data_IF_948771511004
#
_entry.id   IF_948771511004
#
_cell.length_a   1.000
_cell.length_b   1.000
_cell.length_c   1.000
_cell.angle_alpha   90.00
_cell.angle_beta   90.00
_cell.angle_gamma   90.00
#
_symmetry.space_group_name_H-M   'P 1'
#
loop_
_entity.id
_entity.type
_entity.pdbx_description
1 polymer ?
#
# COMPACT_ATOMS: atom_id res chain seq x y z
N UNK A 1 -18.03 16.72 22.27
CA UNK A 1 -17.24 16.62 21.05
C UNK A 1 -16.36 17.65 20.71
N UNK A 2 -14.83 18.04 20.41
CA UNK A 2 -13.91 18.93 20.09
C UNK A 2 -13.01 18.65 19.10
N UNK A 3 -12.92 19.37 18.36
CA UNK A 3 -12.40 19.38 16.60
C UNK A 3 -11.01 19.41 17.18
N UNK A 4 -10.96 18.59 15.74
CA UNK A 4 -9.35 18.13 15.92
C UNK A 4 -8.63 18.25 14.18
N UNK A 5 -7.57 18.93 14.10
CA UNK A 5 -6.86 18.92 12.85
C UNK A 5 -6.13 17.51 12.37
N UNK A 6 -6.25 17.06 11.67
CA UNK A 6 -6.42 15.27 11.75
C UNK A 6 -5.73 14.92 10.08
N UNK A 7 -4.36 13.95 10.76
CA UNK A 7 -3.23 14.01 9.33
C UNK A 7 -2.97 12.21 9.52
N UNK A 8 -3.44 11.77 8.30
CA UNK A 8 -2.94 10.63 7.89
C UNK A 8 -2.44 10.32 7.18
N UNK A 9 -1.59 8.83 7.03
CA UNK A 9 -0.75 8.79 5.91
C UNK A 9 0.37 7.13 5.72
N UNK A 10 -0.06 6.93 4.73
CA UNK A 10 -0.06 5.82 4.49
C UNK A 10 1.61 5.62 4.00
N UNK A 11 2.57 4.63 4.00
CA UNK A 11 3.85 4.16 4.11
C UNK A 11 4.36 2.99 3.84
N UNK A 12 5.37 2.38 3.48
CA UNK A 12 6.50 3.47 3.17
C UNK A 12 6.26 3.67 1.73
N UNK A 13 6.21 5.08 1.00
CA UNK A 13 5.92 5.16 -0.11
C UNK A 13 7.14 5.59 -1.16
N UNK A 14 8.49 6.23 -0.84
CA UNK A 14 9.51 6.35 -1.30
C UNK A 14 9.92 5.14 -1.32
N UNK A 15 10.22 4.08 -0.58
CA UNK A 15 10.80 2.61 -0.80
C UNK A 15 9.89 2.08 -1.83
N UNK A 16 8.57 1.92 -1.33
CA UNK A 16 7.21 0.87 -1.97
C UNK A 16 7.36 1.44 -3.33
N UNK A 17 7.46 2.51 -4.19
CA UNK A 17 7.39 3.17 -5.18
C UNK A 17 8.58 2.97 -6.19
N UNK A 18 9.57 3.09 -5.42
CA UNK A 18 11.11 3.38 -6.19
C UNK A 18 11.05 1.66 -6.55
N UNK A 19 10.87 0.68 -5.72
CA UNK A 19 11.41 -0.67 -5.45
C UNK A 19 10.51 -0.90 -6.93
N UNK A 20 10.79 -0.57 -8.28
CA UNK A 20 10.10 -1.05 -9.58
C UNK A 20 11.05 -1.51 -10.45
N UNK A 21 10.69 -2.62 -11.25
CA UNK A 21 11.83 -2.81 -12.23
C UNK A 21 10.90 -2.68 -13.48
N UNK A 22 9.78 -2.40 -13.79
CA UNK A 22 8.85 -1.98 -15.21
C UNK A 22 8.42 -0.57 -14.42
N UNK A 23 7.82 -0.04 -15.42
CA UNK A 23 6.71 0.83 -15.41
C UNK A 23 5.50 0.63 -14.92
N UNK A 24 5.02 -0.33 -15.11
CA UNK A 24 3.36 -0.65 -14.55
C UNK A 24 3.93 -1.22 -13.35
N UNK A 25 5.02 -1.67 -12.78
CA UNK A 25 5.13 -1.49 -11.45
C UNK A 25 5.04 -0.42 -10.93
N UNK A 26 5.54 0.66 -11.25
CA UNK A 26 5.35 2.11 -10.70
C UNK A 26 4.22 2.29 -10.41
N UNK A 27 3.82 2.34 -11.81
CA UNK A 27 1.90 3.19 -11.48
C UNK A 27 1.29 2.22 -10.51
N UNK A 28 1.28 1.21 -10.63
CA UNK A 28 0.45 0.28 -9.67
C UNK A 28 0.73 0.06 -8.38
N UNK A 29 1.63 0.59 -7.73
CA UNK A 29 2.57 0.67 -7.21
C UNK A 29 2.02 2.34 -6.23
N UNK A 30 2.15 3.36 -6.67
CA UNK A 30 1.06 4.14 -6.71
C UNK A 30 -0.38 4.23 -6.64
N UNK A 31 -0.83 3.44 -7.63
CA UNK A 31 -2.05 3.57 -7.45
C UNK A 31 -2.80 2.88 -6.57
N UNK A 32 -2.05 1.74 -6.18
CA UNK A 32 -2.30 0.60 -4.79
C UNK A 32 -2.34 1.42 -3.68
N UNK A 33 -2.10 2.78 -3.24
CA UNK A 33 -1.85 3.56 -2.29
C UNK A 33 -2.52 4.65 -2.48
N UNK A 34 -3.08 5.20 -3.33
CA UNK A 34 -3.99 5.89 -3.29
C UNK A 34 -5.55 5.92 -3.96
N UNK A 35 -5.78 4.61 -4.03
CA UNK A 35 -7.18 3.75 -3.64
C UNK A 35 -6.78 3.14 -2.25
N UNK A 36 -5.75 2.54 -1.64
CA UNK A 36 -6.11 3.23 0.16
C UNK A 36 -6.87 4.17 0.64
N UNK A 37 -5.58 5.21 0.09
CA UNK A 37 -6.27 6.50 0.91
C UNK A 37 -7.30 6.78 0.47
N UNK A 38 -7.70 6.90 -0.79
CA UNK A 38 -8.98 6.79 -1.28
C UNK A 38 -10.20 6.08 -0.63
N UNK A 39 -9.65 5.16 0.17
CA UNK A 39 -11.14 4.05 0.68
C UNK A 39 -10.52 4.37 2.60
N UNK A 40 -9.87 4.96 2.74
CA UNK A 40 -9.37 4.94 3.71
C UNK A 40 -10.49 6.82 4.30
N UNK A 41 -10.44 7.81 3.23
CA UNK A 41 -11.31 8.92 3.08
C UNK A 41 -12.88 8.94 2.99
N UNK A 42 -13.11 7.63 2.29
CA UNK A 42 -14.36 7.64 2.12
C UNK A 42 -15.24 6.53 3.36
N UNK A 43 -14.66 6.47 4.66
CA UNK A 43 -15.02 5.50 5.64
C UNK A 43 -14.68 7.00 7.13
N UNK A 44 -14.09 7.98 6.79
CA UNK A 44 -14.31 9.45 7.30
C UNK A 44 -15.55 9.98 7.78
N UNK A 45 -15.90 10.06 8.93
CA UNK A 45 -17.36 10.30 9.90
C UNK A 45 -17.74 11.49 8.24
N UNK A 46 -18.60 11.39 8.77
CA UNK A 46 -19.94 12.76 7.77
C UNK A 46 -20.21 13.91 7.36
N UNK A 47 -19.70 14.62 9.26
CA UNK A 47 -19.40 15.81 9.55
C UNK A 47 -18.29 16.39 9.70
N UNK A 48 -17.10 15.75 8.80
CA UNK A 48 -15.86 16.32 8.71
C UNK A 48 -15.12 16.96 7.81
N UNK A 49 -14.53 17.97 7.26
CA UNK A 49 -13.91 18.75 6.48
C UNK A 49 -12.63 18.35 6.02
N UNK A 50 -12.90 17.71 4.82
CA UNK A 50 -11.71 17.40 4.01
C UNK A 50 -10.55 18.51 3.43
N UNK A 51 -9.45 19.01 4.75
CA UNK A 51 -9.00 19.81 3.95
C UNK A 51 -7.82 19.54 2.72
N UNK A 52 -6.93 18.27 2.83
CA UNK A 52 -6.23 17.78 1.84
C UNK A 52 -6.24 16.70 1.48
N UNK A 53 -6.62 15.94 0.18
CA UNK A 53 -6.42 16.92 -1.00
C UNK A 53 -7.87 17.74 -1.21
N UNK A 54 -7.53 18.78 -1.82
CA UNK A 54 -9.16 19.35 -1.83
C UNK A 54 -9.50 18.44 -2.95
N UNK A 55 -10.88 18.26 -2.44
CA UNK A 55 -11.66 17.69 -3.97
C UNK A 55 -12.27 18.59 -4.65
N UNK A 56 -11.79 18.16 -6.36
CA UNK A 56 -12.14 18.99 -7.39
C UNK A 56 -13.45 18.92 -7.25
N UNK A 57 -14.28 20.14 -7.66
CA UNK A 57 -15.39 20.01 -7.38
C UNK A 57 -16.48 19.18 -8.85
N UNK A 58 -16.01 18.45 -9.55
CA UNK A 58 -16.01 18.15 -10.63
C UNK A 58 -16.08 16.45 -10.48
N UNK A 59 -15.19 15.77 -9.89
CA UNK A 59 -15.17 14.21 -9.81
C UNK A 59 -14.26 13.38 -8.59
N UNK A 60 -14.76 13.53 -7.64
CA UNK A 60 -14.60 12.69 -6.31
C UNK A 60 -14.03 11.24 -7.51
N UNK A 61 -14.33 10.89 -8.00
CA UNK A 61 -13.62 9.81 -8.94
C UNK A 61 -12.42 9.65 -9.17
N UNK A 62 -11.95 10.68 -9.48
CA UNK A 62 -10.95 11.36 -10.94
C UNK A 62 -10.03 12.09 -9.49
N UNK A 63 -10.06 12.60 -8.88
CA UNK A 63 -9.11 13.16 -7.48
C UNK A 63 -8.86 11.81 -6.92
N UNK A 64 -9.54 10.85 -6.74
CA UNK A 64 -9.30 9.89 -5.98
C UNK A 64 -8.35 8.81 -6.37
N UNK A 65 -8.14 9.48 -7.93
CA UNK A 65 -6.98 8.58 -9.05
C UNK A 65 -5.34 9.50 -8.87
N UNK A 66 -5.35 10.17 -8.54
CA UNK A 66 -4.04 11.08 -7.77
C UNK A 66 -3.95 11.50 -6.70
N UNK A 67 -4.28 10.86 -5.52
CA UNK A 67 -5.02 11.32 -4.19
C UNK A 67 -3.43 11.14 -3.52
N UNK A 68 -2.52 11.94 -2.79
CA UNK A 68 -1.34 11.76 -2.44
C UNK A 68 -1.40 10.80 -1.19
N UNK A 69 -0.34 9.92 -0.44
CA UNK A 69 -0.28 8.66 0.03
C UNK A 69 -0.51 9.60 1.43
N UNK A 70 -1.16 10.83 1.67
CA UNK A 70 -1.81 11.36 3.26
C UNK A 70 -2.88 12.44 2.41
N UNK A 71 -3.76 12.44 4.22
CA UNK A 71 -4.97 12.81 3.98
C UNK A 71 -4.75 14.17 5.01
N UNK A 72 -5.11 15.15 5.15
CA UNK A 72 -5.70 16.38 6.50
C UNK A 72 -7.59 16.60 6.63
N UNK A 73 -7.74 16.85 7.21
CA UNK A 73 -9.40 16.40 7.45
C UNK A 73 -9.27 17.26 8.52
N UNK A 74 -10.53 18.22 8.87
CA UNK A 74 -11.07 18.85 10.10
C UNK A 74 -11.88 17.91 10.64
N UNK A 75 -12.15 17.16 12.03
CA UNK A 75 -12.92 16.07 12.42
C UNK A 75 -13.02 16.71 13.87
N UNK A 76 -14.60 15.98 13.87
CA UNK A 76 -15.17 16.49 15.51
C UNK A 76 -15.48 15.16 15.68
N UNK A 77 -14.91 14.90 17.34
CA UNK A 77 -15.17 13.57 17.90
C UNK A 77 -14.74 13.80 19.13
N UNK A 78 -15.42 13.15 20.30
CA UNK A 78 -14.80 13.31 21.63
C UNK A 78 -13.44 12.43 21.74
N UNK A 79 -12.54 11.22 20.82
CA UNK A 79 -11.40 10.87 20.72
C UNK A 79 -10.64 10.76 19.65
N UNK A 80 -10.17 11.34 18.94
CA UNK A 80 -9.47 10.88 17.78
C UNK A 80 -8.48 9.97 17.77
N UNK A 81 -8.38 9.27 18.61
CA UNK A 81 -7.95 7.78 18.53
C UNK A 81 -8.74 6.79 18.05
N UNK A 82 -9.64 6.97 18.47
CA UNK A 82 -11.09 6.08 17.92
C UNK A 82 -10.87 5.65 16.44
N UNK A 83 -10.98 7.36 15.53
CA UNK A 83 -11.29 7.18 14.36
C UNK A 83 -9.96 6.90 13.44
N UNK A 84 -8.77 7.13 14.09
CA UNK A 84 -7.22 6.96 13.60
C UNK A 84 -6.92 5.45 14.15
N UNK A 85 -7.20 4.47 14.40
CA UNK A 85 -7.25 3.25 15.13
C UNK A 85 -7.90 2.46 14.27
N UNK A 86 -9.33 3.08 14.18
CA UNK A 86 -10.23 2.76 13.10
C UNK A 86 -10.07 2.15 11.84
N UNK A 87 -9.64 3.68 11.28
CA UNK A 87 -9.01 3.62 9.88
C UNK A 87 -7.94 2.45 9.25
N UNK A 88 -6.67 2.59 10.34
CA UNK A 88 -5.83 1.83 10.08
C UNK A 88 -6.34 0.36 10.66
N UNK A 89 -6.74 -0.48 11.12
CA UNK A 89 -7.20 -1.41 11.09
C UNK A 89 -7.95 -1.91 9.48
N UNK A 90 -9.25 -0.85 9.06
CA UNK A 90 -10.20 -0.90 8.08
C UNK A 90 -8.96 -0.76 6.90
N UNK A 91 -7.97 -0.19 6.52
CA UNK A 91 -6.99 0.08 5.56
C UNK A 91 -6.35 -1.33 5.40
N UNK A 92 -5.46 -1.67 6.59
CA UNK A 92 -4.50 -3.42 6.72
C UNK A 92 -5.75 -4.40 5.96
N UNK A 93 -7.07 -4.17 6.47
CA UNK A 93 -7.88 -5.46 6.43
C UNK A 93 -7.99 -5.25 4.60
N UNK A 94 -8.27 -4.13 4.35
CA UNK A 94 -8.37 -3.65 2.88
C UNK A 94 -7.73 -4.04 2.03
N UNK A 95 -6.01 -4.03 2.74
CA UNK A 95 -4.95 -4.23 1.69
C UNK A 95 -5.13 -5.91 2.06
N UNK A 96 -4.94 -6.57 2.52
CA UNK A 96 -5.54 -8.09 3.27
C UNK A 96 -6.51 -8.73 1.95
N UNK A 97 -7.86 -8.09 1.79
CA UNK A 97 -8.38 -8.35 0.81
C UNK A 97 -7.94 -8.36 -0.42
N UNK A 98 -7.67 -6.93 -0.67
CA UNK A 98 -7.14 -7.15 -1.97
C UNK A 98 -6.02 -8.01 -2.64
N UNK A 99 -4.67 -8.60 -1.81
CA UNK A 99 -3.99 -9.59 -1.82
C UNK A 99 -4.82 -10.85 -2.19
N UNK A 100 -5.43 -11.37 -1.52
CA UNK A 100 -6.36 -12.47 -1.12
C UNK A 100 -7.45 -12.66 -2.42
N UNK A 101 -8.20 -11.45 -2.58
CA UNK A 101 -9.51 -12.00 -3.29
C UNK A 101 -8.45 -11.44 -4.94
N UNK A 102 -8.67 -10.05 -4.84
CA UNK A 102 -8.15 -9.38 -5.90
C UNK A 102 -6.70 -9.64 -7.00
N UNK A 103 -5.81 -10.69 -6.01
CA UNK A 103 -4.79 -10.89 -6.57
C UNK A 103 -4.14 -12.36 -6.52
N UNK A 104 -4.50 -13.13 -5.51
CA UNK A 104 -4.65 -14.43 -5.61
C UNK A 104 -5.55 -15.55 -6.07
N UNK A 105 -6.84 -15.14 -5.86
CA UNK A 105 -7.96 -16.15 -5.80
C UNK A 105 -7.95 -15.56 -7.23
N UNK A 106 -8.00 -14.27 -8.29
CA UNK A 106 -8.47 -14.12 -9.26
C UNK A 106 -7.38 -14.63 -10.25
N UNK A 107 -6.32 -14.99 -10.31
CA UNK A 107 -4.97 -15.27 -10.95
C UNK A 107 -5.10 -17.06 -10.57
N UNK A 108 -6.45 -17.55 -9.88
CA UNK A 108 -6.77 -19.25 -9.75
C UNK A 108 -5.28 -19.77 -9.33
N UNK A 109 -4.43 -18.92 -8.08
CA UNK A 109 -3.59 -19.16 -7.32
C UNK A 109 -4.45 -19.65 -6.34
N UNK A 110 -3.16 -20.63 -5.00
CA UNK A 110 -3.44 -20.91 -3.95
C UNK A 110 -2.40 -20.19 -3.11
N UNK A 111 -2.89 -19.85 -2.02
CA UNK A 111 -2.35 -18.90 -1.15
C UNK A 111 -1.14 -19.49 -0.46
N UNK A 112 0.14 -18.87 -0.79
CA UNK A 112 1.71 -19.39 -0.13
C UNK A 112 1.78 -19.68 1.54
N UNK A 113 2.49 -20.44 1.57
CA UNK A 113 2.73 -20.24 3.39
C UNK A 113 4.05 -19.09 3.58
N UNK A 114 3.78 -18.38 4.52
CA UNK A 114 4.36 -17.11 4.90
C UNK A 114 3.94 -16.01 4.00
N UNK A 115 2.66 -16.00 2.99
CA UNK A 115 2.19 -14.76 2.39
C UNK A 115 2.01 -13.88 3.54
N UNK A 116 0.66 -14.71 4.65
CA UNK A 116 0.48 -13.64 5.70
C UNK A 116 1.20 -12.45 6.27
N UNK A 117 2.67 -13.51 6.69
CA UNK A 117 3.30 -12.49 7.22
C UNK A 117 4.33 -11.99 6.85
N UNK A 118 3.88 -11.63 5.36
CA UNK A 118 5.30 -10.66 4.51
C UNK A 118 3.84 -9.55 4.63
N UNK A 119 2.57 -9.83 4.71
CA UNK A 119 1.19 -8.82 4.45
C UNK A 119 1.37 -8.40 5.94
N UNK A 120 1.39 -8.73 7.01
CA UNK A 120 0.84 -8.43 8.49
C UNK A 120 1.02 -7.00 8.42
N UNK A 121 2.33 -6.35 8.45
CA UNK A 121 2.94 -5.19 8.53
C UNK A 121 3.21 -3.71 7.68
N UNK A 122 2.19 -4.30 6.37
CA UNK A 122 2.10 -3.52 5.30
C UNK A 122 0.62 -3.46 5.13
N UNK A 123 -0.04 -2.15 4.68
CA UNK A 123 0.86 -0.91 4.74
C UNK A 123 1.44 -0.50 5.95
N UNK A 124 1.86 0.59 6.42
CA UNK A 124 2.27 1.16 6.97
C UNK A 124 1.33 2.30 7.40
N UNK A 125 0.57 2.48 8.56
CA UNK A 125 -0.27 3.59 8.60
C UNK A 125 0.12 4.13 9.96
N UNK A 126 0.24 5.39 9.53
CA UNK A 126 0.60 6.37 10.28
C UNK A 126 -0.72 7.65 10.35
N UNK A 127 -1.22 8.06 11.60
CA UNK A 127 -2.28 8.78 11.73
C UNK A 127 -1.83 10.04 13.07
N UNK A 128 -2.16 11.31 13.08
CA UNK A 128 -1.88 12.26 14.38
C UNK A 128 -3.23 13.05 14.02
N UNK A 129 -3.29 13.97 15.85
CA UNK A 129 -4.48 14.54 15.76
C UNK A 129 -4.03 15.98 16.67
N UNK A 130 -4.13 16.99 16.60
CA UNK A 130 -4.42 17.61 17.28
C UNK A 130 -5.50 18.91 17.44
N UNK A 131 -5.66 19.17 18.64
CA UNK A 131 -6.93 20.05 19.21
C UNK A 131 -6.85 21.55 18.48
N UNK A 132 -8.20 21.77 17.61
CA UNK A 132 -8.21 23.05 16.78
C UNK A 132 -9.66 23.82 17.19
N UNK A 133 -9.58 24.85 17.82
CA UNK A 133 -10.14 25.95 18.28
C UNK A 133 -10.63 26.66 17.67
N UNK A 134 -11.36 28.09 18.10
CA UNK A 134 -12.29 28.76 17.44
C UNK A 134 -11.11 30.03 17.78
N UNK A 135 -10.52 30.61 16.17
CA UNK A 135 -9.25 31.28 16.59
C UNK A 135 -8.13 30.80 16.42
N UNK A 136 -7.51 29.69 16.16
CA UNK A 136 -6.70 29.30 16.45
C UNK A 136 -5.96 29.24 14.93
N UNK A 137 -4.61 29.50 14.78
CA UNK A 137 -4.02 29.55 13.65
C UNK A 137 -3.61 28.78 13.19
N UNK A 138 -4.31 28.22 11.85
CA UNK A 138 -4.06 27.25 10.55
C UNK A 138 -2.37 26.59 10.57
N UNK A 139 -1.86 27.62 9.85
CA UNK A 139 -0.49 27.51 9.72
C UNK A 139 0.26 27.05 10.99
N UNK A 140 0.00 27.47 12.00
CA UNK A 140 0.96 27.08 13.39
C UNK A 140 0.67 25.69 13.90
N UNK A 141 -1.04 25.52 13.72
CA UNK A 141 -1.12 24.25 13.91
C UNK A 141 -0.38 23.00 13.08
N UNK A 142 -0.71 23.31 11.53
CA UNK A 142 -0.05 22.29 10.63
C UNK A 142 0.97 21.93 11.08
N UNK A 143 2.03 23.15 11.39
CA UNK A 143 3.37 22.87 11.57
C UNK A 143 3.58 22.04 13.07
N UNK A 144 2.76 21.77 13.51
CA UNK A 144 2.64 21.08 15.12
C UNK A 144 2.33 19.61 14.45
N UNK A 145 1.50 19.71 13.87
CA UNK A 145 0.73 18.60 13.44
C UNK A 145 1.78 17.62 12.79
N UNK A 146 2.16 17.94 11.62
CA UNK A 146 3.48 17.63 10.57
C UNK A 146 4.65 17.39 11.66
N UNK A 147 5.25 17.98 12.10
CA UNK A 147 6.31 17.89 13.45
C UNK A 147 5.86 16.29 13.98
N UNK A 148 4.26 16.46 14.74
CA UNK A 148 4.18 15.54 15.37
C UNK A 148 3.98 14.17 14.66
N UNK A 149 3.44 14.09 13.63
CA UNK A 149 3.43 13.15 12.35
C UNK A 149 5.31 12.53 12.26
N UNK A 150 5.93 13.69 11.70
CA UNK A 150 7.27 13.26 11.70
C UNK A 150 8.09 12.10 12.99
N UNK A 151 7.81 12.69 14.32
CA UNK A 151 7.60 11.99 15.27
C UNK A 151 6.98 10.63 15.84
N UNK A 152 5.70 10.44 15.35
CA UNK A 152 5.21 9.02 15.10
C UNK A 152 5.96 8.36 14.14
N UNK A 153 6.21 8.76 12.76
CA UNK A 153 6.83 7.83 11.64
C UNK A 153 7.92 7.45 12.25
N UNK A 154 9.27 8.57 13.25
CA UNK A 154 10.17 7.88 13.32
C UNK A 154 10.19 6.91 14.73
N UNK A 155 9.45 6.75 15.58
CA UNK A 155 9.55 5.89 16.73
C UNK A 155 8.99 4.47 16.47
N UNK A 156 8.76 4.27 15.15
CA UNK A 156 8.35 2.96 14.40
C UNK A 156 9.67 1.93 15.18
N UNK A 157 8.60 0.33 15.42
CA UNK A 157 9.61 -0.67 15.73
C UNK A 157 10.29 -0.82 14.75
N UNK A 158 11.06 -1.11 14.49
CA UNK A 158 11.88 -2.06 13.26
C UNK A 158 11.53 -3.47 13.86
N UNK A 159 10.58 -4.32 12.99
CA UNK A 159 10.27 -6.18 13.08
C UNK A 159 11.55 -6.51 12.12
N UNK A 160 12.49 -7.40 12.85
CA UNK A 160 13.13 -7.89 12.13
C UNK A 160 12.40 -9.10 11.17
N UNK A 161 12.27 -9.35 10.26
CA UNK A 161 11.80 -10.87 9.30
C UNK A 161 12.96 -12.09 9.54
N UNK A 162 12.65 -12.83 10.13
CA UNK A 162 13.37 -14.19 10.20
C UNK A 162 13.15 -14.84 8.39
N UNK A 163 13.69 -14.34 7.41
CA UNK A 163 13.97 -14.63 6.12
C UNK A 163 14.87 -15.29 5.78
N UNK A 164 14.90 -16.55 5.90
CA UNK A 164 15.77 -17.96 5.01
C UNK A 164 15.18 -17.87 3.75
N UNK A 165 16.60 -18.20 2.88
CA UNK A 165 16.33 -17.92 1.08
C UNK A 165 15.96 -17.08 0.24
N UNK A 166 15.81 -17.51 -1.18
CA UNK A 166 16.09 -16.63 -2.21
C UNK A 166 15.17 -15.28 -2.11
N UNK A 167 15.95 -13.98 -2.30
CA UNK A 167 15.41 -12.65 -1.87
C UNK A 167 14.67 -12.32 -2.93
N UNK A 168 13.50 -11.69 -2.86
CA UNK A 168 12.78 -11.07 -3.78
C UNK A 168 13.78 -10.27 -5.24
N UNK A 169 13.49 -10.87 -6.35
CA UNK A 169 14.11 -10.29 -7.53
C UNK A 169 13.54 -8.66 -7.52
N UNK A 170 12.39 -8.43 -7.16
CA UNK A 170 12.31 -6.76 -7.12
C UNK A 170 12.60 -5.81 -6.26
N UNK A 171 12.58 -6.32 -4.92
CA UNK A 171 12.45 -5.16 -3.48
C UNK A 171 14.23 -5.55 -2.64
N UNK A 172 14.25 -7.35 -3.10
CA UNK A 172 15.75 -7.75 -2.54
C UNK A 172 15.58 -7.70 -0.74
N UNK A 173 14.70 -7.35 -0.01
CA UNK A 173 14.38 -7.91 0.96
C UNK A 173 13.68 -9.01 1.76
N UNK A 174 12.35 -9.44 1.07
CA UNK A 174 11.88 -10.72 1.76
C UNK A 174 12.07 -11.18 0.96
N UNK A 175 11.93 -12.27 1.38
CA UNK A 175 11.75 -13.63 0.69
C UNK A 175 10.77 -13.98 -0.55
N UNK A 176 10.80 -14.78 -1.84
CA UNK A 176 10.30 -15.18 -2.89
C UNK A 176 9.44 -16.14 -2.50
N UNK A 177 8.23 -15.86 -2.51
CA UNK A 177 6.39 -16.64 -2.32
C UNK A 177 6.37 -17.72 -3.46
N UNK A 178 6.86 -16.36 -5.21
CA UNK A 178 6.42 -16.51 -6.63
C UNK A 178 7.55 -16.76 -7.12
N UNK A 179 7.63 -17.42 -8.18
CA UNK A 179 8.20 -17.36 -9.48
C UNK A 179 8.28 -18.32 -10.46
N UNK A 180 8.87 -17.46 -11.37
CA UNK A 180 8.88 -18.00 -13.10
C UNK A 180 10.04 -18.54 -12.95
N UNK A 181 10.09 -20.23 -13.45
CA UNK A 181 11.54 -20.74 -14.40
C UNK A 181 12.53 -20.24 -15.40
N UNK A 182 13.41 -20.61 -15.31
CA UNK A 182 14.33 -20.16 -16.40
C UNK A 182 14.23 -21.30 -16.98
N UNK A 183 14.65 -21.01 -18.51
CA UNK A 183 14.57 -22.89 -18.91
C UNK A 183 15.99 -22.67 -19.19
N UNK A 184 16.78 -23.54 -19.46
CA UNK A 184 17.95 -24.07 -19.29
C UNK A 184 18.59 -24.44 -20.91
N UNK A 185 19.58 -24.84 -21.77
CA UNK A 185 20.33 -25.16 -22.82
C UNK A 185 19.26 -26.20 -23.58
N UNK A 186 18.82 -26.79 -22.73
CA UNK A 186 18.25 -28.20 -23.56
C UNK A 186 16.55 -27.86 -23.92
N UNK A 187 15.96 -26.92 -23.03
CA UNK A 187 14.97 -26.48 -23.20
C UNK A 187 13.81 -27.22 -21.83
N UNK A 188 14.37 -27.18 -20.87
CA UNK A 188 14.26 -27.82 -19.27
C UNK A 188 13.85 -26.24 -18.50
N UNK A 189 12.78 -26.81 -17.73
CA UNK A 189 12.17 -25.52 -17.23
C UNK A 189 13.34 -26.08 -15.59
N UNK A 190 14.02 -24.77 -15.43
CA UNK A 190 15.00 -24.48 -14.05
C UNK A 190 14.51 -23.79 -13.36
N UNK A 191 13.87 -24.26 -11.79
CA UNK A 191 13.69 -23.82 -10.59
C UNK A 191 14.84 -22.87 -10.53
N UNK A 192 14.32 -21.22 -9.79
CA UNK A 192 15.89 -20.38 -8.96
C UNK A 192 16.03 -21.72 -8.02
N UNK A 193 17.52 -20.73 -7.40
CA UNK A 193 17.96 -21.90 -6.23
C UNK A 193 17.53 -21.59 -5.44
N UNK A 194 17.56 -21.51 -4.08
CA UNK A 194 17.02 -21.49 -2.78
C UNK A 194 15.80 -20.90 -2.74
N UNK A 195 14.82 -21.48 -3.20
CA UNK A 195 13.63 -20.95 -3.03
C UNK A 195 13.12 -22.05 -2.69
N UNK A 196 11.85 -21.20 -1.48
CA UNK A 196 11.02 -22.36 -0.75
C UNK A 196 10.30 -23.40 -1.13
N UNK A 197 10.01 -24.64 -0.87
CA UNK A 197 9.50 -26.07 -1.56
C UNK A 197 7.91 -25.16 -1.91
N UNK A 198 7.46 -24.62 -0.92
CA UNK A 198 6.33 -24.41 -1.38
C UNK A 198 5.78 -23.18 -2.51
N UNK A 199 6.90 -22.44 -2.28
CA UNK A 199 6.71 -21.00 -3.90
C UNK A 199 6.37 -22.02 -4.57
N UNK A 200 5.05 -20.76 -5.28
CA UNK A 200 4.20 -20.88 -6.24
C UNK A 200 4.84 -20.56 -7.67
N UNK A 201 4.67 -21.79 -8.71
CA UNK A 201 5.40 -21.34 -10.22
C UNK A 201 4.42 -20.62 -10.64
N UNK A 202 5.06 -19.20 -11.40
CA UNK A 202 4.01 -18.33 -12.20
C UNK A 202 4.13 -18.71 -13.83
N UNK A 203 3.32 -18.73 -14.79
CA UNK A 203 3.13 -19.43 -16.19
C UNK A 203 2.71 -18.27 -16.83
N UNK A 204 3.23 -16.86 -17.20
CA UNK A 204 2.86 -15.84 -17.67
C UNK A 204 3.36 -15.24 -18.65
N UNK A 205 3.37 -13.97 -18.80
CA UNK A 205 4.34 -12.92 -19.34
C UNK A 205 4.80 -11.62 -18.14
N UNK A 206 3.81 -11.48 -17.25
CA UNK A 206 4.42 -10.33 -16.49
C UNK A 206 5.38 -10.58 -15.42
N UNK A 207 5.92 -11.91 -15.32
CA UNK A 207 7.26 -12.65 -14.67
C UNK A 207 8.30 -12.82 -15.74
N UNK A 208 9.64 -11.92 -15.82
CA UNK A 208 10.81 -12.50 -16.72
C UNK A 208 10.57 -13.99 -15.92
N UNK A 209 11.67 -14.61 -17.32
CA UNK A 209 12.40 -15.70 -16.95
C UNK A 209 13.30 -15.91 -15.73
N UNK A 210 13.33 -16.80 -14.26
CA UNK A 210 14.27 -16.95 -13.31
C UNK A 210 13.76 -15.78 -12.55
N UNK A 211 12.74 -14.70 -12.69
CA UNK A 211 12.54 -14.01 -11.69
C UNK A 211 11.26 -14.73 -10.55
N UNK A 212 11.71 -14.02 -9.27
CA UNK A 212 11.21 -14.26 -7.89
C UNK A 212 10.72 -13.23 -6.89
N UNK A 213 9.48 -13.33 -6.45
CA UNK A 213 8.79 -12.39 -6.34
C UNK A 213 8.64 -12.96 -4.63
N UNK A 214 8.20 -11.84 -3.59
CA UNK A 214 7.53 -11.58 -2.22
C UNK A 214 6.31 -11.31 -2.93
N UNK A 215 5.37 -11.63 -1.41
CA UNK A 215 3.85 -11.62 -1.70
C UNK A 215 3.49 -9.75 -1.99
N UNK A 216 3.93 -9.17 -1.20
CA UNK A 216 3.95 -7.69 -1.47
C UNK A 216 4.82 -7.02 -2.92
N UNK A 217 5.56 -7.79 -3.59
CA UNK A 217 6.15 -6.95 -5.08
C UNK A 217 5.24 -7.92 -5.66
N UNK A 218 4.67 -9.09 -5.95
CA UNK A 218 3.95 -9.75 -6.36
C UNK A 218 2.42 -9.19 -6.42
N UNK A 219 1.57 -8.54 -5.66
CA UNK A 219 0.73 -7.85 -5.74
C UNK A 219 1.25 -6.71 -6.26
N UNK A 220 2.16 -5.57 -5.85
CA UNK A 220 2.62 -4.52 -7.07
C UNK A 220 2.48 -5.16 -8.58
N UNK A 221 2.96 -6.00 -8.38
CA UNK A 221 2.69 -6.57 -10.48
C UNK A 221 1.34 -6.68 -11.13
N UNK A 222 0.62 -7.35 -9.94
CA UNK A 222 -0.34 -8.28 -10.31
C UNK A 222 -2.07 -7.05 -9.97
N UNK A 223 -1.57 -6.50 -9.34
CA UNK A 223 -2.84 -5.11 -8.79
C UNK A 223 -3.57 -4.87 -10.02
N UNK A 224 -4.47 -4.81 -10.20
CA UNK A 224 -5.09 -3.93 -11.84
C UNK A 224 -6.57 -3.69 -11.32
N UNK A 225 -6.93 -2.59 -11.45
CA UNK A 225 -8.46 -1.74 -11.38
C UNK A 225 -8.59 -1.71 -12.31
N UNK A 226 -10.19 -2.11 -13.07
CA UNK A 226 -10.58 -1.96 -14.43
C UNK A 226 -10.03 -0.67 -15.20
N UNK A 227 -9.18 -0.61 -16.31
CA UNK A 227 -8.65 -0.05 -16.91
C UNK A 227 -10.42 0.99 -18.00
N UNK A 228 -10.49 1.86 -17.52
CA UNK A 228 -11.60 2.71 -18.46
C UNK A 228 -10.52 3.96 -18.92
N UNK A 229 -9.50 3.98 -18.43
CA UNK A 229 -8.55 5.43 -19.17
C UNK A 229 -7.25 5.27 -19.75
N UNK A 230 -7.01 4.10 -19.80
CA UNK A 230 -5.47 3.82 -20.82
C UNK A 230 -6.21 3.33 -21.90
N UNK A 231 -6.57 3.85 -23.04
CA UNK A 231 -6.53 3.80 -24.14
C UNK A 231 -5.08 3.25 -24.61
N UNK A 232 -4.79 2.65 -24.95
CA UNK A 232 -2.97 1.84 -25.87
C UNK A 232 -2.96 3.31 -27.24
N UNK A 233 -2.25 4.04 -26.75
CA UNK A 233 -1.40 5.24 -28.22
C UNK A 233 -1.17 4.02 -29.27
N UNK A 234 -1.56 4.71 -30.15
CA UNK A 234 -1.50 3.44 -31.39
C UNK A 234 -0.01 3.68 -31.86
#
# INVERSE_FOLDING_TARGET
MSRFLFLFTIGPVQSFIAQARKTHDLYTGSRLMSDLVGYAIERLPQDMELIFPTPSHKDLGNTLNSTPNEFIALIHCDDPREIGEKLKREVQNKFKTIVNDDVITKQGLSKPNGLDRQIEDFPEVYWAAIQFNDGDNYHEKYKQLTRLMGAVKNTRTFKQLPEEGRKCSLCGERNALFYKPNIDENGFEKRPKYIDDNAIKINDTRMARGEALCGICFVKRYYWKDEKSFHPLP
#
